data_IF_064833613370
#
_entry.id   IF_064833613370
#
_cell.length_a   1.000
_cell.length_b   1.000
_cell.length_c   1.000
_cell.angle_alpha   90.00
_cell.angle_beta   90.00
_cell.angle_gamma   90.00
#
_symmetry.space_group_name_H-M   'P 1'
#
loop_
_entity.id
_entity.type
_entity.pdbx_description
1 polymer ?
#
# COMPACT_ATOMS: atom_id res chain seq x y z
N UNK A 1 51.39 -19.72 -16.64
CA UNK A 1 52.37 -18.52 -16.05
C UNK A 1 52.23 -18.35 -14.59
N UNK A 2 53.62 -18.15 -14.01
CA UNK A 2 54.20 -18.41 -12.67
C UNK A 2 52.93 -17.83 -11.49
N UNK A 3 51.89 -18.61 -11.10
CA UNK A 3 51.32 -17.95 -9.87
C UNK A 3 51.78 -17.57 -8.79
N UNK A 4 53.36 -17.48 -8.60
CA UNK A 4 54.10 -17.14 -6.98
C UNK A 4 54.65 -15.87 -6.90
N UNK A 5 54.67 -15.01 -7.91
CA UNK A 5 54.50 -13.64 -7.88
C UNK A 5 53.82 -13.15 -7.01
N UNK A 6 54.21 -12.49 -5.72
CA UNK A 6 53.42 -11.27 -4.74
C UNK A 6 52.70 -10.49 -5.47
N UNK A 7 53.00 -9.83 -7.21
CA UNK A 7 51.80 -9.22 -7.97
C UNK A 7 51.16 -9.80 -8.18
N UNK A 8 51.17 -11.11 -8.94
CA UNK A 8 50.04 -11.62 -8.82
C UNK A 8 49.02 -12.19 -8.31
N UNK A 9 49.17 -12.08 -6.71
CA UNK A 9 48.49 -12.37 -6.10
C UNK A 9 47.47 -11.36 -5.06
N UNK A 10 48.23 -10.40 -5.78
CA UNK A 10 47.60 -8.63 -5.33
C UNK A 10 47.13 -8.60 -5.97
N UNK A 11 46.84 -8.74 -7.63
CA UNK A 11 46.06 -8.66 -8.41
C UNK A 11 44.83 -9.57 -8.40
N UNK A 12 44.99 -10.95 -7.87
CA UNK A 12 44.24 -11.78 -7.71
C UNK A 12 42.96 -11.24 -6.42
N UNK A 13 43.80 -10.43 -5.37
CA UNK A 13 43.10 -10.37 -4.79
C UNK A 13 41.92 -9.04 -4.82
N UNK A 14 42.75 -8.36 -5.49
CA UNK A 14 41.43 -6.88 -6.12
C UNK A 14 40.76 -7.18 -6.86
N UNK A 15 40.65 -8.16 -7.96
CA UNK A 15 39.91 -9.24 -8.89
C UNK A 15 38.78 -10.03 -8.15
N UNK A 16 39.40 -10.90 -7.13
CA UNK A 16 38.22 -10.68 -5.96
C UNK A 16 37.13 -10.43 -5.58
N UNK A 17 37.90 -9.27 -4.89
CA UNK A 17 37.27 -8.18 -4.66
C UNK A 17 36.07 -7.25 -5.35
N UNK A 18 36.31 -7.05 -6.31
CA UNK A 18 35.58 -6.28 -7.35
C UNK A 18 34.48 -7.18 -8.11
N UNK A 19 35.08 -8.44 -8.03
CA UNK A 19 34.10 -9.11 -8.31
C UNK A 19 32.78 -10.02 -7.28
N UNK A 20 33.21 -9.66 -5.92
CA UNK A 20 32.63 -9.94 -4.97
C UNK A 20 31.47 -8.59 -4.59
N UNK A 21 31.98 -7.62 -4.56
CA UNK A 21 31.30 -6.18 -5.10
C UNK A 21 30.31 -6.19 -6.28
N UNK A 22 30.77 -6.58 -7.02
CA UNK A 22 30.05 -6.37 -8.38
C UNK A 22 28.67 -7.25 -8.06
N UNK A 23 28.87 -8.24 -7.87
CA UNK A 23 27.43 -9.68 -7.12
C UNK A 23 26.68 -9.20 -6.29
N UNK A 24 27.49 -8.17 -5.63
CA UNK A 24 26.71 -7.51 -4.38
C UNK A 24 25.67 -6.56 -4.91
N UNK A 25 26.47 -5.47 -5.96
CA UNK A 25 25.74 -4.29 -6.34
C UNK A 25 24.51 -5.39 -6.80
N UNK A 26 24.63 -6.04 -7.83
CA UNK A 26 23.88 -6.78 -9.33
C UNK A 26 22.61 -7.04 -8.15
N UNK A 27 23.12 -7.77 -7.25
CA UNK A 27 21.91 -9.09 -6.13
C UNK A 27 21.28 -8.10 -5.76
N UNK A 28 21.87 -6.82 -5.07
CA UNK A 28 21.49 -5.71 -4.58
C UNK A 28 20.14 -4.74 -5.48
N UNK A 29 20.17 -4.75 -6.49
CA UNK A 29 19.93 -3.92 -7.48
C UNK A 29 18.70 -4.40 -8.11
N UNK A 30 19.02 -5.85 -7.91
CA UNK A 30 17.96 -6.91 -8.84
C UNK A 30 16.80 -7.23 -7.34
N UNK A 31 17.23 -7.63 -6.10
CA UNK A 31 16.15 -7.67 -5.44
C UNK A 31 15.18 -5.94 -4.63
N UNK A 32 16.38 -4.86 -4.60
CA UNK A 32 15.84 -3.63 -4.16
C UNK A 32 14.80 -3.34 -5.37
N UNK A 33 15.13 -3.44 -6.68
CA UNK A 33 13.76 -3.22 -8.01
C UNK A 33 12.40 -3.83 -7.74
N UNK A 34 12.52 -5.14 -7.33
CA UNK A 34 11.37 -6.07 -7.26
C UNK A 34 10.62 -5.79 -5.47
N UNK A 35 11.65 -4.99 -4.87
CA UNK A 35 10.97 -4.81 -3.28
C UNK A 35 10.43 -3.24 -3.67
N UNK A 36 11.13 -2.36 -4.35
CA UNK A 36 10.24 -1.33 -4.71
C UNK A 36 8.81 -1.40 -5.22
N UNK A 37 9.01 -2.28 -6.43
CA UNK A 37 7.79 -2.64 -7.56
C UNK A 37 6.69 -3.17 -6.51
N UNK A 38 6.81 -4.03 -5.33
CA UNK A 38 5.83 -4.43 -4.33
C UNK A 38 5.05 -3.41 -3.54
N UNK A 39 6.60 -2.61 -2.93
CA UNK A 39 5.69 -1.77 -2.36
C UNK A 39 4.76 -0.37 -2.83
N UNK A 40 4.97 0.46 -4.28
CA UNK A 40 4.74 0.58 -4.98
C UNK A 40 3.34 0.15 -5.27
N UNK A 41 2.88 -1.36 -5.16
CA UNK A 41 1.55 -2.06 -5.06
C UNK A 41 0.44 -1.66 -3.91
N UNK A 42 1.61 -1.67 -3.09
CA UNK A 42 1.12 -1.61 -1.20
C UNK A 42 0.33 -0.38 -1.20
N UNK A 43 1.19 0.78 -1.79
CA UNK A 43 0.69 1.69 -1.54
C UNK A 43 -0.81 2.29 -2.89
N UNK A 44 -0.75 1.47 -3.43
CA UNK A 44 -2.09 1.66 -4.70
C UNK A 44 -3.18 0.89 -3.66
N UNK A 45 -2.88 -0.19 -2.70
CA UNK A 45 -3.86 -0.18 -1.61
C UNK A 45 -4.14 0.46 -0.77
N UNK A 46 -3.37 1.13 -0.23
CA UNK A 46 -3.58 2.04 0.51
C UNK A 46 -4.17 3.13 0.36
N UNK A 47 -4.26 3.61 -0.93
CA UNK A 47 -4.68 4.47 -1.76
C UNK A 47 -6.33 4.02 -1.95
N UNK A 48 -6.71 2.95 -2.13
CA UNK A 48 -7.85 2.60 -2.05
C UNK A 48 -8.77 2.13 -1.03
N UNK A 49 -8.17 1.87 0.04
CA UNK A 49 -8.48 2.26 1.66
C UNK A 49 -8.51 4.11 1.59
N UNK A 50 -8.09 4.75 1.10
CA UNK A 50 -8.65 5.93 1.53
C UNK A 50 -9.41 6.45 0.66
N UNK A 51 -9.45 6.17 -0.68
CA UNK A 51 -10.94 6.13 -1.69
C UNK A 51 -12.31 5.63 -1.21
N UNK A 52 -12.11 4.47 -0.87
CA UNK A 52 -12.92 3.58 0.22
C UNK A 52 -14.22 4.25 1.46
N UNK A 53 -12.84 5.11 2.09
CA UNK A 53 -13.28 6.27 3.51
C UNK A 53 -13.70 7.49 2.54
N UNK A 54 -13.33 7.88 1.56
CA UNK A 54 -13.90 9.14 1.04
C UNK A 54 -15.37 9.08 0.13
N UNK A 55 -15.15 7.83 0.22
CA UNK A 55 -16.70 7.00 -0.69
C UNK A 55 -17.85 6.79 0.48
N UNK A 56 -17.51 6.14 1.70
CA UNK A 56 -18.28 6.27 3.20
C UNK A 56 -18.59 8.23 3.55
N UNK A 57 -17.56 8.69 3.54
CA UNK A 57 -17.65 10.20 3.57
C UNK A 57 -19.03 10.87 2.87
N UNK A 58 -18.65 10.76 1.48
CA UNK A 58 -19.96 11.21 0.52
C UNK A 58 -20.99 10.60 0.88
N UNK A 59 -21.36 9.16 1.30
CA UNK A 59 -22.19 8.49 1.50
C UNK A 59 -23.17 9.13 2.93
N UNK A 60 -22.31 9.23 3.77
CA UNK A 60 -22.64 9.87 4.98
C UNK A 60 -23.48 11.44 4.70
N UNK A 61 -22.95 11.96 4.37
CA UNK A 61 -22.74 13.24 3.83
C UNK A 61 -24.33 13.15 2.98
N UNK A 62 -24.61 12.56 2.05
CA UNK A 62 -25.69 12.16 1.24
C UNK A 62 -27.15 11.62 2.26
N UNK A 63 -26.78 10.59 2.71
CA UNK A 63 -27.89 10.39 4.22
C UNK A 63 -28.06 11.40 5.20
N UNK A 64 -27.15 12.28 5.17
CA UNK A 64 -27.49 13.41 6.36
C UNK A 64 -28.12 15.02 5.69
N UNK A 65 -27.97 15.22 4.49
CA UNK A 65 -28.19 16.25 3.57
C UNK A 65 -29.25 15.86 2.41
N UNK A 66 -28.93 14.83 1.86
CA UNK A 66 -30.03 14.84 0.97
C UNK A 66 -29.74 15.34 -0.55
N UNK A 67 -28.35 15.75 -0.59
CA UNK A 67 -27.96 16.35 -1.81
C UNK A 67 -27.19 15.63 -2.55
N UNK A 68 -28.16 15.25 -3.83
CA UNK A 68 -27.45 14.92 -4.87
C UNK A 68 -25.81 14.92 -5.41
N UNK A 69 -25.12 16.27 -5.24
CA UNK A 69 -24.00 16.17 -5.79
C UNK A 69 -23.45 15.36 -4.59
N UNK A 70 -23.29 14.71 -3.60
CA UNK A 70 -22.85 13.60 -2.67
C UNK A 70 -22.55 12.13 -3.96
N UNK A 71 -23.87 12.13 -4.34
CA UNK A 71 -24.15 10.69 -4.82
C UNK A 71 -23.08 10.70 -6.33
N UNK A 72 -23.00 11.53 -7.09
CA UNK A 72 -21.84 12.20 -7.90
C UNK A 72 -20.50 11.74 -7.89
N UNK A 73 -20.56 12.53 -6.33
CA UNK A 73 -18.79 12.25 -5.94
C UNK A 73 -18.60 11.30 -5.53
N UNK A 74 -19.12 10.31 -5.01
CA UNK A 74 -19.31 8.95 -4.56
C UNK A 74 -18.92 8.01 -5.93
N UNK A 75 -19.74 8.36 -7.07
CA UNK A 75 -19.92 7.61 -8.19
C UNK A 75 -18.71 7.62 -8.97
N UNK A 76 -17.45 9.21 -8.74
CA UNK A 76 -16.72 9.70 -9.68
C UNK A 76 -15.41 8.26 -8.77
N UNK A 77 -15.81 8.68 -7.43
CA UNK A 77 -14.59 7.61 -6.33
C UNK A 77 -15.15 6.38 -6.55
N UNK A 78 -15.67 6.19 -7.04
CA UNK A 78 -15.90 4.80 -6.73
C UNK A 78 -15.86 4.08 -8.38
N UNK A 79 -15.66 4.75 -9.19
CA UNK A 79 -14.67 4.49 -10.65
C UNK A 79 -13.61 4.71 -10.40
N UNK A 80 -12.63 5.78 -9.64
CA UNK A 80 -11.35 5.75 -9.65
C UNK A 80 -11.22 4.55 -8.54
N UNK A 81 -11.48 3.99 -7.74
CA UNK A 81 -11.12 2.63 -7.02
C UNK A 81 -10.97 1.43 -8.07
N UNK A 82 -12.32 1.48 -9.03
CA UNK A 82 -11.92 0.33 -9.39
C UNK A 82 -11.28 0.39 -10.82
N UNK A 83 -10.43 1.47 -11.06
CA UNK A 83 -8.97 1.62 -11.95
C UNK A 83 -8.22 1.25 -11.40
N UNK A 84 -8.13 1.74 -10.21
CA UNK A 84 -7.29 1.38 -9.19
C UNK A 84 -7.11 -0.40 -9.09
N UNK A 85 -8.17 -0.56 -8.93
CA UNK A 85 -8.47 -2.24 -8.63
C UNK A 85 -7.66 -3.17 -10.04
N UNK A 86 -8.23 -2.29 -11.02
CA UNK A 86 -7.66 -3.19 -12.38
C UNK A 86 -6.02 -3.30 -12.34
N UNK A 87 -5.22 -1.62 -11.85
CA UNK A 87 -4.00 -2.27 -12.13
C UNK A 87 -3.47 -3.24 -10.97
N UNK A 88 -4.07 -3.81 -10.03
CA UNK A 88 -3.24 -4.69 -9.19
C UNK A 88 -3.52 -6.25 -9.62
N UNK A 89 -4.19 -6.69 -11.00
CA UNK A 89 -4.66 -7.63 -11.77
C UNK A 89 -3.09 -8.03 -12.06
N UNK A 90 -2.14 -7.51 -13.27
CA UNK A 90 -1.08 -7.77 -13.20
C UNK A 90 -0.38 -8.34 -12.12
N UNK A 91 0.05 -8.03 -11.24
CA UNK A 91 0.53 -8.17 -10.03
C UNK A 91 0.37 -9.11 -9.33
N UNK A 92 -1.09 -9.50 -9.09
CA UNK A 92 -1.79 -10.51 -8.48
C UNK A 92 -1.08 -11.95 -9.44
N UNK A 93 -1.56 -11.81 -10.86
CA UNK A 93 -0.94 -13.10 -11.89
C UNK A 93 0.36 -13.19 -11.59
N UNK A 94 1.05 -12.23 -11.53
CA UNK A 94 2.63 -12.24 -11.62
C UNK A 94 3.38 -13.07 -10.13
N UNK A 95 3.02 -13.21 -8.91
CA UNK A 95 2.51 -13.56 -7.62
C UNK A 95 2.21 -14.56 -7.60
N UNK A 96 0.89 -15.67 -8.51
CA UNK A 96 0.12 -16.67 -7.87
C UNK A 96 -0.86 -16.40 -6.71
N UNK A 97 -1.14 -15.26 -6.45
CA UNK A 97 -2.01 -14.79 -6.08
C UNK A 97 -3.13 -15.42 -6.28
N UNK A 98 -4.61 -15.59 -5.10
CA UNK A 98 -5.78 -15.32 -5.49
C UNK A 98 -6.37 -14.58 -6.52
N UNK A 99 -6.97 -14.42 -7.63
CA UNK A 99 -6.93 -13.37 -8.44
C UNK A 99 -9.04 -13.35 -8.25
N UNK A 100 -9.16 -14.29 -7.52
CA UNK A 100 -10.68 -14.49 -7.12
C UNK A 100 -10.89 -13.58 -5.88
N UNK A 101 -9.97 -13.30 -5.00
CA UNK A 101 -9.95 -11.80 -4.51
C UNK A 101 -9.97 -10.73 -4.82
N UNK A 102 -9.62 -10.30 -6.30
CA UNK A 102 -9.45 -9.19 -7.15
C UNK A 102 -10.94 -8.86 -7.54
N UNK A 103 -10.95 -10.24 -7.66
CA UNK A 103 -12.62 -10.54 -8.54
C UNK A 103 -14.02 -10.25 -7.69
N UNK A 104 -13.60 -10.95 -6.45
CA UNK A 104 -14.65 -10.71 -5.50
C UNK A 104 -14.68 -9.25 -4.80
N UNK A 105 -13.95 -8.51 -4.84
CA UNK A 105 -13.58 -7.03 -4.47
C UNK A 105 -13.76 -6.32 -5.38
N UNK A 106 -13.74 -6.33 -6.87
CA UNK A 106 -14.99 -5.95 -8.02
C UNK A 106 -16.26 -6.18 -7.65
N UNK A 107 -16.74 -7.14 -7.87
CA UNK A 107 -17.92 -7.38 -7.46
C UNK A 107 -19.01 -6.68 -6.33
N UNK A 108 -18.16 -6.57 -5.41
CA UNK A 108 -18.66 -6.24 -3.94
C UNK A 108 -18.63 -4.78 -4.36
N UNK A 109 -17.41 -3.94 -4.73
CA UNK A 109 -17.42 -2.91 -4.79
C UNK A 109 -18.25 -2.05 -5.54
N UNK A 110 -18.91 -2.89 -6.97
CA UNK A 110 -20.25 -2.96 -7.54
C UNK A 110 -21.39 -2.73 -7.07
N UNK A 111 -21.56 -3.95 -6.09
CA UNK A 111 -22.69 -4.13 -5.53
C UNK A 111 -22.80 -2.93 -4.92
N UNK A 112 -21.92 -2.35 -4.04
CA UNK A 112 -22.22 -1.12 -2.80
C UNK A 112 -22.27 -0.09 -3.69
N UNK A 113 -21.99 -0.08 -4.96
CA UNK A 113 -22.27 0.98 -6.03
C UNK A 113 -24.12 1.43 -6.30
N UNK A 114 -24.55 -0.03 -6.61
CA UNK A 114 -25.95 -0.28 -7.12
C UNK A 114 -26.41 -0.30 -5.75
N UNK A 115 -26.48 -1.36 -5.01
CA UNK A 115 -27.36 -0.61 -3.27
C UNK A 115 -27.08 0.87 -3.01
N UNK A 116 -25.73 1.71 -3.19
CA UNK A 116 -26.65 3.23 -2.68
C UNK A 116 -27.23 4.28 -3.75
N UNK A 117 -27.59 3.50 -5.16
CA UNK A 117 -28.37 4.28 -6.34
C UNK A 117 -29.57 3.77 -5.77
N UNK A 118 -30.17 2.65 -5.65
CA UNK A 118 -31.29 2.16 -5.15
C UNK A 118 -31.96 3.34 -3.88
N UNK A 119 -30.83 3.57 -2.77
CA UNK A 119 -31.01 4.22 -1.79
C UNK A 119 -31.86 5.69 -2.14
N UNK A 120 -30.45 6.25 -3.06
CA UNK A 120 -30.83 7.34 -3.66
C UNK A 120 -31.90 7.49 -4.22
N UNK A 121 -32.37 6.75 -5.09
CA UNK A 121 -33.61 6.81 -5.71
C UNK A 121 -35.38 6.24 -5.34
N UNK A 122 -34.83 5.75 -3.84
CA UNK A 122 -35.71 5.71 -2.89
C UNK A 122 -35.86 7.13 -1.76
N UNK A 123 -34.92 7.72 -1.85
CA UNK A 123 -34.99 8.88 -0.84
C UNK A 123 -35.46 9.84 -2.00
N UNK A 124 -34.82 9.98 -3.56
CA UNK A 124 -35.78 10.78 -4.36
C UNK A 124 -37.28 10.48 -4.35
N UNK A 125 -37.82 9.45 -4.35
CA UNK A 125 -39.02 9.21 -4.41
C UNK A 125 -40.21 9.66 -3.11
N UNK A 126 -39.38 9.41 -1.70
CA UNK A 126 -39.83 10.01 -0.82
C UNK A 126 -39.74 11.81 -0.90
N UNK A 127 -38.64 12.15 -1.40
CA UNK A 127 -38.18 13.50 -1.40
C UNK A 127 -36.99 14.02 -0.68
N UNK A 128 -36.21 14.49 -1.42
CA UNK A 128 -35.00 14.91 -0.82
C UNK A 128 -35.06 16.48 0.04
N UNK A 129 -36.14 17.24 0.19
CA UNK A 129 -36.72 18.24 0.51
C UNK A 129 -38.06 18.14 0.81
N UNK A 130 -39.19 18.89 1.74
CA UNK A 130 -40.20 19.05 1.93
C UNK A 130 -41.12 19.52 0.80
N UNK A 131 -40.29 20.00 -0.39
CA UNK A 131 -40.77 20.37 -1.79
C UNK A 131 -40.83 19.46 -2.75
N UNK A 132 -39.86 18.32 -2.39
CA UNK A 132 -40.36 17.03 -3.14
C UNK A 132 -40.68 15.88 -2.84
N UNK A 133 -40.72 14.75 -4.14
CA UNK A 133 -41.19 13.33 -4.15
C UNK A 133 -42.44 13.63 -3.53
N UNK A 134 -42.91 12.61 -2.78
CA UNK A 134 -44.06 12.23 -1.53
C UNK A 134 -44.49 13.20 -0.82
N UNK A 135 -43.19 13.65 -0.08
CA UNK A 135 -43.46 15.01 0.69
C UNK A 135 -44.12 15.93 0.37
N UNK A 136 -43.80 16.55 -1.18
CA UNK A 136 -44.30 17.63 -1.34
C UNK A 136 -45.98 17.33 -1.74
N UNK A 137 -46.04 15.94 -2.66
CA UNK A 137 -47.50 16.02 -2.80
C UNK A 137 -48.49 15.70 -1.39
N UNK A 138 -48.02 15.23 -0.57
CA UNK A 138 -48.62 15.16 1.15
C UNK A 138 -49.07 16.11 1.15
N UNK A 139 -47.54 17.57 1.24
CA UNK A 139 -48.26 18.91 1.93
C UNK A 139 -48.97 19.66 0.76
N UNK A 140 -49.25 18.90 -0.53
CA UNK A 140 -50.09 20.04 -1.68
C UNK A 140 -51.74 19.32 -1.40
N UNK A 141 -51.60 18.26 -0.79
CA UNK A 141 -53.18 17.69 -0.34
C UNK A 141 -53.72 17.96 0.87
N UNK A 142 -52.71 18.12 1.79
CA UNK A 142 -53.05 18.51 2.83
C UNK A 142 -53.47 20.18 3.29
N UNK A 143 -52.81 21.36 2.32
CA UNK A 143 -53.16 22.45 2.26
C UNK A 143 -54.41 22.32 1.61
N UNK A 144 -54.75 21.43 0.57
CA UNK A 144 -56.32 21.64 -0.06
C UNK A 144 -56.97 21.28 0.54
N UNK A 145 -56.95 20.17 1.59
CA UNK A 145 -57.45 19.71 2.48
C UNK A 145 -58.16 20.29 3.66
N UNK A 146 -57.00 21.17 3.76
CA UNK A 146 -56.95 22.61 5.18
C UNK A 146 -58.42 23.59 4.71
N UNK A 147 -58.90 23.65 3.85
CA UNK A 147 -60.05 24.75 2.89
C UNK A 147 -61.00 24.22 3.03
N UNK A 148 -61.26 22.70 3.00
CA UNK A 148 -62.69 22.02 3.31
C UNK A 148 -63.47 21.81 4.71
N UNK A 149 -64.55 20.51 4.51
CA UNK A 149 -64.96 20.26 5.96
C UNK A 149 -64.13 19.45 6.37
N UNK A 150 -63.06 19.66 6.24
CA UNK A 150 -62.26 18.27 7.05
C UNK A 150 -61.44 19.10 7.81
N UNK A 151 -60.86 20.64 8.06
CA UNK A 151 -60.49 20.84 8.55
C UNK A 151 -61.40 21.82 9.54
N UNK A 152 -62.99 21.43 9.53
CA UNK A 152 -63.88 22.24 10.78
C UNK A 152 -64.17 21.08 11.56
N UNK A 153 -64.86 21.06 12.57
CA UNK A 153 -65.33 20.60 13.90
C UNK A 153 -66.83 19.55 13.47
N UNK A 154 -66.63 18.45 13.24
CA UNK A 154 -65.58 17.92 14.51
C UNK A 154 -64.61 17.36 13.94
N UNK A 155 -64.41 17.01 12.75
CA UNK A 155 -63.22 15.71 11.73
C UNK A 155 -61.53 17.18 12.06
N UNK A 156 -61.62 18.31 12.72
CA UNK A 156 -60.35 18.98 12.68
C UNK A 156 -59.33 18.58 13.44
N UNK A 157 -59.94 17.82 14.63
CA UNK A 157 -58.42 17.01 15.66
C UNK A 157 -57.88 16.09 15.24
N UNK A 158 -58.97 15.15 14.30
CA UNK A 158 -58.56 13.91 13.58
C UNK A 158 -57.55 14.62 12.49
N UNK A 159 -57.86 15.20 11.49
CA UNK A 159 -56.94 15.76 10.66
C UNK A 159 -55.78 16.35 11.04
N UNK A 160 -55.81 17.48 12.18
CA UNK A 160 -54.48 17.07 12.92
C UNK A 160 -53.90 16.18 13.63
N UNK A 161 -54.59 15.23 13.83
CA UNK A 161 -53.91 13.87 14.94
C UNK A 161 -52.78 13.41 13.73
N UNK A 162 -53.56 12.84 12.30
CA UNK A 162 -53.38 12.62 11.31
C UNK A 162 -51.68 13.66 10.54
N UNK A 163 -51.99 14.54 10.91
CA UNK A 163 -50.44 15.49 10.44
C UNK A 163 -49.56 14.87 11.52
N UNK A 164 -50.18 15.37 12.38
CA UNK A 164 -48.63 15.33 13.70
C UNK A 164 -48.23 13.45 13.44
N UNK A 165 -49.14 12.47 13.60
CA UNK A 165 -48.48 11.48 13.22
C UNK A 165 -47.64 11.49 11.84
N UNK A 166 -47.78 12.24 11.04
CA UNK A 166 -47.01 12.05 9.65
C UNK A 166 -45.88 12.75 10.19
N UNK A 167 -46.07 13.41 10.78
CA UNK A 167 -44.49 14.48 10.65
C UNK A 167 -43.54 13.54 11.59
N UNK A 168 -44.30 12.97 13.00
CA UNK A 168 -43.74 12.19 14.03
C UNK A 168 -42.93 11.30 12.96
N UNK A 169 -43.85 10.31 12.32
CA UNK A 169 -43.26 9.24 11.87
C UNK A 169 -41.84 9.60 10.87
N UNK A 170 -41.91 10.57 9.82
CA UNK A 170 -40.86 11.24 9.06
C UNK A 170 -39.74 11.73 9.66
N UNK A 171 -39.75 12.40 11.04
CA UNK A 171 -38.63 12.45 12.37
C UNK A 171 -38.25 11.10 12.31
N UNK A 172 -38.96 10.35 13.16
CA UNK A 172 -38.25 9.16 14.33
C UNK A 172 -38.45 7.79 13.51
N UNK A 173 -39.28 7.70 12.45
CA UNK A 173 -39.37 6.47 11.66
C UNK A 173 -39.53 5.05 12.99
N UNK A 174 -40.71 5.61 13.47
CA UNK A 174 -41.14 4.70 14.51
C UNK A 174 -42.57 3.67 13.74
N UNK A 175 -42.24 3.23 14.28
CA UNK A 175 -43.49 2.14 13.40
C UNK A 175 -44.79 2.01 14.48
N UNK A 176 -44.67 2.82 15.24
CA UNK A 176 -46.20 3.11 16.19
C UNK A 176 -46.91 4.20 15.50
N UNK A 177 -45.88 5.32 14.78
CA UNK A 177 -46.94 6.00 14.14
C UNK A 177 -47.06 5.96 12.97
N UNK A 178 -46.39 4.82 11.92
CA UNK A 178 -47.05 4.18 10.91
C UNK A 178 -48.33 3.70 10.94
N UNK A 179 -48.75 3.32 12.19
CA UNK A 179 -49.43 2.20 12.34
C UNK A 179 -50.82 3.34 12.94
N UNK A 180 -50.38 4.70 13.34
CA UNK A 180 -51.48 5.41 13.81
C UNK A 180 -51.96 6.23 12.45
N UNK A 181 -50.89 6.57 11.40
CA UNK A 181 -51.22 7.02 10.25
C UNK A 181 -52.27 6.02 9.20
N UNK A 182 -51.85 4.74 9.19
CA UNK A 182 -53.29 3.95 8.74
C UNK A 182 -54.50 3.85 9.68
N UNK A 183 -54.52 4.01 10.70
CA UNK A 183 -55.87 3.43 11.32
C UNK A 183 -56.50 5.48 11.00
N UNK A 184 -55.44 6.77 11.41
CA UNK A 184 -56.46 7.67 11.94
C UNK A 184 -56.52 8.26 10.01
N UNK A 185 -55.85 7.63 8.66
CA UNK A 185 -56.54 8.11 7.59
C UNK A 185 -57.74 7.14 7.12
N UNK A 186 -57.80 5.92 7.19
CA UNK A 186 -59.13 4.97 7.64
C UNK A 186 -60.25 5.53 7.98
N UNK A 187 -60.13 5.87 8.78
CA UNK A 187 -61.06 6.37 9.59
C UNK A 187 -61.80 7.76 9.48
N UNK A 188 -60.30 8.86 8.82
CA UNK A 188 -61.02 9.87 8.03
C UNK A 188 -61.92 9.76 6.55
N UNK A 189 -60.87 8.74 5.85
CA UNK A 189 -61.73 8.93 4.91
C UNK A 189 -63.10 8.13 4.99
N UNK A 190 -63.34 7.05 5.61
CA UNK A 190 -64.82 6.97 6.08
C UNK A 190 -65.88 7.84 6.38
N UNK A 191 -65.89 8.74 7.33
CA UNK A 191 -66.48 9.64 7.76
C UNK A 191 -66.62 10.67 6.56
N UNK A 192 -66.70 10.87 5.18
CA UNK A 192 -66.79 11.20 4.27
C UNK A 192 -67.09 10.51 2.65
N UNK A 193 -67.60 9.65 3.04
CA UNK A 193 -67.78 8.56 2.12
C UNK A 193 -68.99 8.83 0.90
N UNK A 194 -70.17 9.83 1.58
CA UNK A 194 -71.11 10.65 0.67
C UNK A 194 -70.37 11.37 0.30
N UNK A 195 -69.44 11.84 0.51
CA UNK A 195 -68.96 13.37 -0.36
C UNK A 195 -68.14 12.72 -1.22
N UNK A 196 -68.11 12.71 -2.94
CA UNK A 196 -67.26 12.41 -3.97
C UNK A 196 -66.49 13.20 -4.43
N UNK A 197 -66.39 14.28 -4.39
CA UNK A 197 -65.05 15.18 -4.88
C UNK A 197 -63.93 15.12 -3.57
N UNK A 198 -64.91 15.10 -2.21
CA UNK A 198 -63.98 15.15 -1.35
C UNK A 198 -63.06 13.92 -0.91
N UNK A 199 -63.78 12.60 -1.00
CA UNK A 199 -63.52 11.22 -0.90
C UNK A 199 -62.08 10.82 -2.27
N UNK A 200 -62.60 11.57 -3.22
CA UNK A 200 -61.51 11.09 -3.99
C UNK A 200 -60.06 11.66 -3.41
N UNK A 201 -60.23 12.95 -2.95
CA UNK A 201 -59.08 13.68 -2.50
C UNK A 201 -58.14 13.39 -1.04
N UNK A 202 -59.14 12.83 -0.31
CA UNK A 202 -59.29 11.67 0.76
C UNK A 202 -58.20 10.36 0.53
N UNK A 203 -58.92 9.87 -0.48
CA UNK A 203 -58.26 8.75 -1.06
C UNK A 203 -56.86 8.51 -1.72
N UNK A 204 -56.50 9.59 -2.35
CA UNK A 204 -55.26 10.44 -2.77
C UNK A 204 -54.36 9.98 -1.66
N UNK A 205 -55.18 11.58 -0.82
CA UNK A 205 -54.05 11.48 0.64
C UNK A 205 -54.12 10.24 1.14
N UNK A 206 -54.69 9.45 1.82
CA UNK A 206 -54.44 8.17 1.85
C UNK A 206 -53.43 7.33 1.28
N UNK A 207 -53.18 7.33 -0.05
CA UNK A 207 -52.28 6.62 -0.48
C UNK A 207 -51.31 6.89 -0.65
N UNK A 208 -50.72 8.05 -0.80
CA UNK A 208 -49.75 9.08 -0.46
C UNK A 208 -49.24 8.78 0.85
N UNK A 209 -49.68 8.46 1.84
CA UNK A 209 -49.77 8.16 2.92
C UNK A 209 -49.04 6.82 3.27
N UNK A 210 -49.62 6.04 2.73
CA UNK A 210 -49.44 5.16 2.52
C UNK A 210 -48.40 4.27 1.87
N UNK A 211 -47.59 5.33 0.68
CA UNK A 211 -46.61 4.91 -0.06
C UNK A 211 -45.79 6.05 0.62
N UNK A 212 -45.58 6.93 0.98
CA UNK A 212 -44.62 6.64 2.24
C UNK A 212 -44.40 6.20 3.47
N UNK A 213 -45.48 5.67 4.10
CA UNK A 213 -44.87 4.47 4.73
C UNK A 213 -44.27 3.14 4.44
N UNK A 214 -44.77 2.85 3.39
CA UNK A 214 -44.04 1.62 2.46
C UNK A 214 -42.42 1.62 2.22
N UNK A 215 -42.29 3.15 2.00
CA UNK A 215 -41.30 3.68 1.35
C UNK A 215 -39.78 3.50 2.45
N UNK A 216 -40.51 4.18 3.35
CA UNK A 216 -39.43 4.32 4.54
C UNK A 216 -39.45 2.75 5.10
N UNK A 217 -40.38 1.94 5.05
CA UNK A 217 -40.26 0.63 5.77
C UNK A 217 -39.10 -0.19 4.61
N UNK A 218 -39.53 -0.03 3.20
CA UNK A 218 -38.37 -0.62 2.48
C UNK A 218 -36.93 -0.42 2.53
N UNK A 219 -37.17 1.27 2.82
CA UNK A 219 -35.49 1.86 3.23
C UNK A 219 -35.07 1.05 4.36
N UNK A 220 -35.63 0.98 5.60
CA UNK A 220 -35.48 0.44 6.87
C UNK A 220 -35.77 1.53 7.53
N UNK A 221 -36.21 1.02 8.77
CA UNK A 221 -36.71 2.17 10.36
C UNK A 221 -35.32 1.55 11.12
N UNK A 222 -34.99 0.35 11.62
CA UNK A 222 -33.36 0.85 11.88
C UNK A 222 -32.36 0.86 10.81
N UNK A 223 -31.03 0.75 11.60
CA UNK A 223 -29.88 0.85 11.10
C UNK A 223 -29.34 -0.49 10.41
N UNK A 224 -30.59 -1.76 10.18
CA UNK A 224 -30.37 -3.07 10.15
C UNK A 224 -30.89 -3.40 9.35
N UNK A 225 -32.28 -2.95 9.43
CA UNK A 225 -33.23 -3.44 8.13
C UNK A 225 -33.41 -2.73 6.81
N UNK A 226 -34.05 -3.28 5.94
CA UNK A 226 -34.21 -2.69 4.64
C UNK A 226 -32.80 -2.80 3.87
N UNK A 227 -32.89 -1.69 2.89
CA UNK A 227 -32.03 -0.94 2.32
C UNK A 227 -30.70 -0.66 2.73
N UNK A 228 -31.23 0.17 4.09
CA UNK A 228 -30.11 0.65 4.49
C UNK A 228 -28.98 -0.58 5.64
N UNK A 229 -30.06 -1.31 5.64
CA UNK A 229 -28.83 -2.68 6.37
C UNK A 229 -28.05 -3.84 4.98
N UNK A 230 -28.75 -4.00 4.16
CA UNK A 230 -28.19 -4.85 2.83
C UNK A 230 -26.81 -3.73 2.33
N UNK A 231 -27.43 -2.21 2.23
CA UNK A 231 -26.50 -1.08 1.89
C UNK A 231 -25.07 -1.42 2.74
N UNK A 232 -25.36 -1.12 4.29
CA UNK A 232 -24.30 -1.08 5.08
C UNK A 232 -23.62 -2.59 5.20
N UNK A 233 -23.74 -3.89 4.46
CA UNK A 233 -23.52 -5.37 4.84
C UNK A 233 -22.06 -4.76 3.41
N UNK A 234 -22.92 -4.58 2.12
CA UNK A 234 -22.17 -4.38 1.04
C UNK A 234 -20.99 -2.94 1.53
N UNK A 235 -20.89 -2.28 2.25
CA UNK A 235 -19.75 -2.04 2.51
C UNK A 235 -18.49 -2.14 3.67
N UNK A 236 -19.21 -2.84 4.48
CA UNK A 236 -18.16 -3.68 5.16
C UNK A 236 -17.72 -4.98 4.53
N UNK A 237 -18.36 -5.43 3.26
CA UNK A 237 -18.02 -6.38 2.55
C UNK A 237 -16.65 -6.64 1.60
N UNK A 238 -16.76 -4.84 0.90
CA UNK A 238 -15.70 -4.02 0.27
C UNK A 238 -14.54 -3.79 1.64
N UNK A 239 -14.71 -3.88 2.62
CA UNK A 239 -13.56 -3.52 4.00
C UNK A 239 -13.05 -4.20 3.81
N UNK A 240 -13.96 -5.91 4.22
CA UNK A 240 -13.18 -6.80 5.15
C UNK A 240 -12.39 -7.36 3.53
N UNK A 241 -13.07 -7.29 2.44
CA UNK A 241 -12.14 -7.81 1.45
C UNK A 241 -10.65 -7.09 0.52
N UNK A 242 -11.00 -5.83 0.91
CA UNK A 242 -9.47 -4.90 0.91
C UNK A 242 -8.46 -5.02 1.58
N UNK A 243 -9.33 -5.81 2.86
CA UNK A 243 -8.02 -6.19 4.38
C UNK A 243 -7.44 -7.56 4.20
N UNK A 244 -8.31 -8.47 3.34
CA UNK A 244 -7.90 -10.03 3.10
C UNK A 244 -6.88 -9.74 1.80
N UNK A 245 -6.93 -8.61 0.94
CA UNK A 245 -6.30 -8.69 0.01
C UNK A 245 -4.91 -7.77 0.35
N UNK A 246 -4.87 -7.18 1.42
CA UNK A 246 -3.69 -6.04 1.83
C UNK A 246 -2.83 -7.83 2.97
N UNK A 247 -3.39 -8.28 3.47
CA UNK A 247 -3.09 -9.31 4.45
C UNK A 247 -2.21 -10.32 3.85
N UNK A 248 -2.71 -10.26 2.17
CA UNK A 248 -2.34 -11.55 1.57
C UNK A 248 -1.12 -11.10 0.56
N UNK A 249 -0.73 -9.88 0.95
CA UNK A 249 0.26 -9.17 0.38
C UNK A 249 1.68 -9.21 1.43
N UNK A 250 1.20 -8.64 2.77
CA UNK A 250 1.95 -8.58 3.38
C UNK A 250 3.00 -9.94 3.82
N UNK A 251 2.97 -11.03 3.87
CA UNK A 251 3.87 -12.24 4.02
C UNK A 251 4.30 -12.27 2.52
N UNK A 252 4.43 -11.91 1.69
CA UNK A 252 4.95 -11.80 0.62
C UNK A 252 6.52 -10.53 0.50
N UNK A 253 5.87 -9.14 1.15
CA UNK A 253 6.76 -8.28 1.30
C UNK A 253 8.26 -8.89 2.30
N UNK A 254 7.31 -9.40 3.72
CA UNK A 254 8.58 -9.54 4.53
C UNK A 254 9.35 -11.39 3.92
N UNK A 255 8.82 -11.57 3.65
CA UNK A 255 9.34 -12.93 2.07
C UNK A 255 11.03 -12.15 1.23
N UNK A 256 10.35 -11.29 0.73
CA UNK A 256 11.15 -10.15 -0.56
C UNK A 256 12.35 -9.24 0.64
N UNK A 257 11.71 -9.05 1.74
CA UNK A 257 12.66 -8.37 2.60
C UNK A 257 14.10 -8.83 3.35
N UNK A 258 13.46 -10.02 4.11
CA UNK A 258 14.35 -11.49 4.32
C UNK A 258 15.21 -12.14 2.88
N UNK A 259 14.86 -12.29 1.80
CA UNK A 259 15.84 -12.72 0.80
C UNK A 259 16.35 -11.82 0.72
N UNK A 260 16.41 -10.12 0.40
CA UNK A 260 17.39 -9.07 0.02
C UNK A 260 18.42 -8.92 1.52
N UNK A 261 17.89 -9.30 2.80
CA UNK A 261 18.72 -9.23 3.71
C UNK A 261 20.06 -10.43 3.92
N UNK A 262 19.52 -11.69 3.65
CA UNK A 262 20.35 -13.22 3.46
C UNK A 262 21.00 -13.49 2.53
N UNK A 263 20.36 -12.82 1.29
CA UNK A 263 21.32 -13.21 0.23
C UNK A 263 22.59 -12.00 0.43
N UNK A 264 22.24 -10.82 1.00
CA UNK A 264 23.31 -9.65 0.89
C UNK A 264 24.46 -10.17 1.93
N UNK A 265 23.71 -10.77 3.00
CA UNK A 265 24.71 -11.53 3.81
C UNK A 265 25.79 -12.91 3.61
N UNK A 266 25.25 -13.38 3.09
CA UNK A 266 25.53 -14.42 2.47
C UNK A 266 26.68 -14.16 1.38
N UNK A 267 26.30 -13.46 0.83
CA UNK A 267 27.97 -12.80 -0.83
C UNK A 267 29.00 -12.44 0.18
N UNK A 268 28.58 -11.35 1.28
CA UNK A 268 29.68 -10.48 1.93
C UNK A 268 30.39 -11.54 2.56
N UNK A 269 29.62 -12.76 3.46
CA UNK A 269 30.66 -13.43 4.08
C UNK A 269 30.81 -14.40 3.44
N UNK A 270 30.64 -14.87 2.19
CA UNK A 270 31.33 -15.58 1.40
C UNK A 270 32.76 -14.65 0.41
N UNK A 271 32.36 -13.63 0.18
CA UNK A 271 33.67 -13.09 -0.58
C UNK A 271 34.76 -12.48 0.81
N UNK A 272 33.90 -12.63 2.19
CA UNK A 272 35.02 -12.27 3.36
C UNK A 272 35.96 -13.25 3.79
N UNK A 273 35.23 -14.87 3.20
CA UNK A 273 35.66 -16.33 3.79
C UNK A 273 36.91 -15.90 2.67
N UNK A 274 36.85 -15.70 1.50
CA UNK A 274 37.28 -16.18 0.13
C UNK A 274 38.92 -15.40 0.45
N UNK A 275 38.43 -14.39 0.88
CA UNK A 275 39.32 -13.21 1.36
C UNK A 275 40.54 -13.39 2.74
N UNK A 276 39.89 -13.79 3.27
CA UNK A 276 40.64 -14.32 4.24
C UNK A 276 41.25 -16.01 4.23
N UNK A 277 41.07 -16.20 3.80
CA UNK A 277 42.07 -18.28 3.22
C UNK A 277 43.21 -17.38 1.82
N UNK A 278 42.66 -16.22 1.08
CA UNK A 278 43.80 -15.77 0.35
C UNK A 278 44.70 -15.05 1.05
N UNK A 279 44.56 -14.31 2.00
CA UNK A 279 45.34 -13.99 2.96
C UNK A 279 45.94 -14.43 3.56
N UNK A 280 45.80 -15.73 4.14
CA UNK A 280 46.40 -16.74 5.17
C UNK A 280 47.32 -17.38 4.12
N UNK A 281 46.76 -17.63 2.76
CA UNK A 281 47.82 -18.59 1.97
C UNK A 281 48.87 -17.44 1.49
N UNK A 282 48.67 -16.38 1.37
CA UNK A 282 49.64 -15.45 0.82
C UNK A 282 50.71 -15.08 2.11
N UNK A 283 49.97 -14.70 3.78
CA UNK A 283 51.01 -14.45 4.58
C UNK A 283 52.12 -15.73 5.06
N UNK A 284 51.46 -16.83 5.05
CA UNK A 284 52.26 -17.83 5.00
C UNK A 284 53.59 -18.40 3.66
N UNK A 285 53.42 -17.79 3.05
CA UNK A 285 54.50 -17.90 2.03
C UNK A 285 55.50 -17.02 1.69
N UNK A 286 54.97 -15.79 2.40
CA UNK A 286 55.79 -14.73 2.95
C UNK A 286 56.48 -15.16 3.70
N UNK A 287 56.04 -15.73 4.96
CA UNK A 287 56.30 -15.89 6.17
C UNK A 287 57.76 -17.47 5.92
N UNK A 288 57.08 -17.74 4.79
CA UNK A 288 58.21 -18.98 4.34
C UNK A 288 59.47 -18.08 3.96
N UNK A 289 59.35 -17.44 2.98
CA UNK A 289 60.28 -16.74 2.03
C UNK A 289 61.58 -15.83 3.16
N UNK A 290 60.68 -15.32 4.11
CA UNK A 290 60.85 -14.72 4.89
C UNK A 290 61.92 -15.67 6.20
N UNK A 291 61.43 -16.73 6.56
CA UNK A 291 62.41 -17.74 7.32
C UNK A 291 63.46 -18.08 6.30
N UNK A 292 62.97 -18.32 5.21
CA UNK A 292 64.30 -18.97 4.06
C UNK A 292 65.74 -17.79 4.39
N UNK A 293 64.93 -16.82 4.26
CA UNK A 293 66.01 -15.13 4.20
C UNK A 293 66.68 -15.34 5.55
N UNK A 294 65.86 -15.25 6.69
CA UNK A 294 66.96 -15.34 7.69
C UNK A 294 67.69 -16.35 8.11
N UNK A 295 67.12 -17.34 7.80
CA UNK A 295 67.57 -18.40 7.57
C UNK A 295 69.37 -18.94 7.08
N UNK A 296 69.07 -17.67 5.73
CA UNK A 296 70.06 -17.84 4.87
C UNK A 296 71.42 -16.90 5.79
N UNK A 297 70.76 -15.49 6.49
CA UNK A 297 71.03 -14.36 7.31
C UNK A 297 71.65 -15.35 8.50
N UNK A 298 71.61 -16.33 9.00
CA UNK A 298 71.92 -16.82 10.11
C UNK A 298 73.04 -17.76 10.08
N UNK A 299 72.89 -18.57 8.52
CA UNK A 299 73.83 -19.28 8.24
C UNK A 299 75.35 -18.62 7.79
N UNK A 300 74.87 -17.36 7.01
CA UNK A 300 75.86 -16.29 6.79
C UNK A 300 77.05 -16.30 7.70
N UNK A 301 76.15 -15.21 9.39
CA UNK A 301 76.47 -15.01 10.81
C UNK A 301 77.19 -16.24 11.24
N UNK A 302 76.53 -17.47 11.25
CA UNK A 302 77.29 -19.01 11.80
C UNK A 302 78.57 -19.27 11.29
N UNK A 303 78.46 -19.15 10.10
CA UNK A 303 80.04 -18.85 9.09
C UNK A 303 80.65 -18.03 9.59
N UNK A 304 80.23 -16.44 10.09
CA UNK A 304 81.07 -15.48 10.98
C UNK A 304 81.76 -16.12 12.21
N UNK A 305 80.81 -16.72 12.81
CA UNK A 305 80.95 -17.10 14.00
C UNK A 305 82.54 -18.33 14.35
N UNK A 306 82.31 -18.88 13.25
CA UNK A 306 83.76 -20.16 12.94
C UNK A 306 85.11 -19.86 12.50
N UNK A 307 84.77 -18.63 12.33
CA UNK A 307 86.47 -17.96 11.11
C UNK A 307 86.85 -17.37 12.42
N UNK A 308 88.60 -18.00 12.12
CA UNK A 308 89.45 -17.73 13.00
C UNK A 308 89.73 -16.29 13.03
N UNK A 309 90.01 -15.58 13.72
CA UNK A 309 90.26 -13.74 13.63
C UNK A 309 91.36 -13.41 13.15
N UNK A 310 92.41 -14.01 12.82
CA UNK A 310 93.55 -13.80 11.86
C UNK A 310 93.60 -14.02 10.85
N UNK A 311 92.78 -14.35 9.70
CA UNK A 311 92.25 -14.24 8.14
C UNK A 311 90.77 -13.82 7.72
N UNK A 312 90.93 -12.09 8.15
CA UNK A 312 90.09 -11.52 7.32
C UNK A 312 90.46 -10.36 6.69
N UNK A 313 90.53 -10.94 5.13
CA UNK A 313 90.84 -10.00 3.76
C UNK A 313 89.64 -8.91 3.72
N UNK A 314 89.90 -7.81 3.47
CA UNK A 314 88.76 -6.80 3.52
C UNK A 314 87.90 -6.76 2.20
N UNK A 315 88.10 -7.84 1.81
CA UNK A 315 86.96 -8.11 0.35
C UNK A 315 85.67 -8.26 0.14
N UNK A 316 85.25 -9.49 1.23
CA UNK A 316 84.08 -9.50 1.62
C UNK A 316 83.13 -8.72 2.17
N UNK A 317 83.61 -7.80 3.27
CA UNK A 317 82.98 -6.88 3.89
C UNK A 317 82.82 -5.24 2.91
N UNK A 318 83.78 -4.92 1.89
CA UNK A 318 83.08 -4.47 0.47
C UNK A 318 82.21 -5.46 -0.39
N UNK A 319 82.43 -6.54 -0.43
CA UNK A 319 80.97 -6.88 -1.62
C UNK A 319 79.67 -7.08 -0.63
N UNK A 320 79.39 -7.26 0.68
CA UNK A 320 78.32 -6.69 1.72
C UNK A 320 77.53 -5.22 1.25
N UNK A 321 79.23 -4.28 1.22
CA UNK A 321 78.64 -2.54 0.93
C UNK A 321 78.50 -2.84 -0.33
N UNK A 322 78.85 -3.12 -1.27
CA UNK A 322 78.37 -3.19 -2.74
C UNK A 322 77.04 -3.84 -3.41
N UNK A 323 76.77 -4.52 -2.43
CA UNK A 323 75.12 -5.50 -2.71
C UNK A 323 74.09 -5.08 -1.89
N UNK A 324 74.00 -4.07 -0.46
CA UNK A 324 73.60 -2.75 -0.15
C UNK A 324 73.49 -1.68 -0.91
N UNK A 325 74.82 -1.80 -1.61
CA UNK A 325 74.63 0.00 -2.18
C UNK A 325 73.78 -0.22 -3.34
N UNK A 326 74.02 -1.69 -4.49
CA UNK A 326 72.91 -1.79 -5.44
C UNK A 326 71.72 -2.16 -4.85
N UNK A 327 71.18 -2.64 -3.67
CA UNK A 327 69.67 -2.14 -3.43
C UNK A 327 68.99 -1.33 -3.10
N UNK A 328 70.06 -0.33 -2.33
CA UNK A 328 69.31 1.06 -2.54
C UNK A 328 69.53 1.71 -3.87
N UNK A 329 70.52 1.72 -4.86
CA UNK A 329 69.95 2.45 -6.14
C UNK A 329 68.98 1.38 -7.07
N UNK A 330 68.71 0.22 -7.25
CA UNK A 330 67.87 -0.61 -7.32
C UNK A 330 66.40 0.28 -7.09
N UNK A 331 66.18 0.42 -5.62
CA UNK A 331 65.13 1.15 -5.05
C UNK A 331 64.96 2.31 -5.41
N UNK A 332 65.81 3.09 -5.47
CA UNK A 332 65.79 4.29 -6.17
C UNK A 332 65.51 4.81 -7.70
N UNK A 333 65.94 3.62 -8.22
CA UNK A 333 65.22 3.60 -9.62
C UNK A 333 63.97 2.95 -9.82
N UNK A 334 63.21 2.13 -8.29
CA UNK A 334 62.08 1.93 -8.53
C UNK A 334 61.06 2.87 -8.43
N UNK A 335 61.67 3.84 -7.53
CA UNK A 335 60.54 5.41 -6.68
C UNK A 335 61.11 6.11 -8.34
N UNK A 336 61.52 6.46 -9.12
CA UNK A 336 61.47 6.76 -10.22
C UNK A 336 61.11 6.51 -10.92
N UNK A 337 60.82 5.31 -11.20
CA UNK A 337 59.81 5.13 -12.34
C UNK A 337 58.44 4.75 -11.65
N UNK A 338 57.96 4.81 -10.04
CA UNK A 338 56.60 5.26 -10.07
C UNK A 338 56.65 6.56 -9.71
N UNK A 339 57.62 7.23 -9.98
CA UNK A 339 56.94 9.12 -9.82
C UNK A 339 56.88 9.33 -11.51
N UNK A 340 57.96 8.52 -12.16
CA UNK A 340 57.41 8.58 -13.96
C UNK A 340 56.03 8.14 -14.30
N UNK A 341 55.77 7.27 -14.05
CA UNK A 341 54.40 6.87 -13.84
C UNK A 341 53.08 7.35 -13.38
N UNK A 342 52.98 7.94 -12.24
CA UNK A 342 52.43 8.95 -11.42
C UNK A 342 52.19 10.38 -12.58
N UNK A 343 53.82 10.45 -12.91
CA UNK A 343 53.44 11.76 -14.04
C UNK A 343 52.68 11.52 -15.26
N UNK A 344 52.54 10.34 -15.82
CA UNK A 344 52.28 10.21 -17.13
C UNK A 344 50.42 9.59 -16.87
N UNK A 345 50.26 9.25 -15.41
CA UNK A 345 49.14 9.40 -15.02
C UNK A 345 48.33 10.52 -14.72
N UNK A 346 48.97 11.05 -14.31
CA UNK A 346 48.52 13.01 -14.11
C UNK A 346 48.38 13.30 -15.65
N UNK A 347 49.34 13.54 -16.36
CA UNK A 347 49.02 14.39 -17.79
C UNK A 347 48.27 13.12 -18.84
N UNK A 348 47.34 11.68 -18.40
CA UNK A 348 46.03 11.38 -18.73
C UNK A 348 45.04 11.55 -18.08
N UNK A 349 44.87 12.52 -16.93
CA UNK A 349 43.89 13.46 -15.80
C UNK A 349 43.24 14.45 -16.66
N UNK A 350 44.72 15.26 -17.41
CA UNK A 350 44.68 16.69 -17.86
C UNK A 350 44.05 16.64 -19.11
N UNK A 351 43.66 15.15 -20.07
CA UNK A 351 42.94 15.33 -20.99
C UNK A 351 42.21 14.45 -20.93
#
# INVERSE_FOLDING_TARGET
MKFDSIKSRLVLMTLICVIGMGGLVASQHYFTQRLITLNQQRDVLLRMGQDLLQMRRHEKDFLLRSDEAYFIKFSQQAVSFNTRLDSLVPMFSQYDLPITDVESLSNSIETYREKFQEVVALQRQIGLTLNSGIRSEITNLENRLSETEVNRAPTRELFGDLQLATRNFQITQEAVYAREIEELSTRLVSMFDDDQNLNVTLQRYQSALVALVNNYLRFGLTHNDGLRGEFRQSAHNVENQLKSVDSALQPLIEQQEAQVRIYGLGIAALTSVVLILVLIKSFATFHRAFVNFLTFFYRCKRQYQKIDTRKLGFAELKSLAELANEMVESKRNIEARLASVEAELANKKAS
#
